data_IF_755671737906
#
_entry.id   IF_755671737906
#
_cell.length_a   1.000
_cell.length_b   1.000
_cell.length_c   1.000
_cell.angle_alpha   90.00
_cell.angle_beta   90.00
_cell.angle_gamma   90.00
#
_symmetry.space_group_name_H-M   'P 1'
#
loop_
_entity.id
_entity.type
_entity.pdbx_description
1 polymer ?
#
# COMPACT_ATOMS: atom_id res chain seq x y z
N UNK A 1 -28.58 34.46 10.64
CA UNK A 1 -27.18 33.20 11.73
C UNK A 1 -26.52 32.67 10.62
N UNK A 2 -25.49 33.38 9.89
CA UNK A 2 -24.13 32.52 9.50
C UNK A 2 -23.42 31.83 10.67
N UNK A 3 -23.78 30.50 10.86
CA UNK A 3 -22.87 30.08 11.75
C UNK A 3 -22.09 29.38 10.83
N UNK A 4 -20.45 30.03 11.10
CA UNK A 4 -19.49 29.99 10.96
C UNK A 4 -19.42 28.51 11.34
N UNK A 5 -19.21 27.48 10.47
CA UNK A 5 -19.23 25.94 10.84
C UNK A 5 -17.83 25.73 10.66
N UNK A 6 -17.18 25.89 11.97
CA UNK A 6 -15.86 25.96 12.03
C UNK A 6 -14.89 24.89 11.02
N UNK A 7 -14.66 25.18 10.04
CA UNK A 7 -14.01 24.49 8.99
C UNK A 7 -12.84 23.07 10.12
N UNK A 8 -13.62 21.66 9.57
CA UNK A 8 -12.62 21.00 9.97
C UNK A 8 -11.07 20.90 9.81
N UNK A 9 -10.04 20.85 10.65
CA UNK A 9 -8.64 20.96 10.15
C UNK A 9 -8.07 19.55 10.14
N UNK A 10 -7.36 18.99 9.49
CA UNK A 10 -6.70 17.80 9.78
C UNK A 10 -5.15 18.01 9.38
N UNK A 11 -4.76 16.95 10.03
CA UNK A 11 -3.24 17.35 10.60
C UNK A 11 -2.33 15.88 10.02
N UNK A 12 -1.83 16.27 8.66
CA UNK A 12 -0.86 15.25 8.39
C UNK A 12 0.41 15.49 8.82
N UNK A 13 1.12 14.19 9.67
CA UNK A 13 2.64 14.34 10.10
C UNK A 13 3.06 13.39 9.45
N UNK A 14 4.31 13.64 9.72
CA UNK A 14 6.12 12.34 8.96
C UNK A 14 6.21 12.24 10.22
N UNK A 15 6.85 11.10 11.17
CA UNK A 15 7.74 10.96 11.83
C UNK A 15 8.92 9.84 11.93
N UNK A 16 9.68 10.47 11.90
CA UNK A 16 11.34 9.80 11.65
C UNK A 16 11.50 8.52 13.29
N UNK A 17 11.20 7.39 13.13
CA UNK A 17 11.03 6.27 14.21
C UNK A 17 12.67 5.72 14.16
N UNK A 18 13.50 6.44 13.40
CA UNK A 18 14.96 5.52 13.87
C UNK A 18 15.52 6.17 15.16
N UNK A 19 15.09 7.60 15.03
CA UNK A 19 15.21 8.47 16.30
C UNK A 19 14.91 7.89 17.60
N UNK A 20 15.97 7.86 18.79
CA UNK A 20 15.70 7.30 20.17
C UNK A 20 14.79 7.86 20.77
N UNK A 21 13.58 8.83 20.32
CA UNK A 21 12.05 9.79 20.47
C UNK A 21 11.81 10.01 18.73
N UNK A 22 10.86 9.24 18.59
CA UNK A 22 10.31 9.75 17.61
C UNK A 22 9.75 11.61 17.24
N UNK A 23 10.55 11.87 16.39
CA UNK A 23 10.68 12.74 16.07
C UNK A 23 9.92 13.63 14.88
N UNK A 24 8.78 14.27 14.91
CA UNK A 24 8.05 14.53 13.70
C UNK A 24 8.97 15.70 12.85
N UNK A 25 9.18 15.06 11.36
CA UNK A 25 9.91 15.50 10.28
C UNK A 25 9.55 16.54 9.39
N UNK A 26 7.97 15.85 9.20
CA UNK A 26 6.94 17.10 8.61
C UNK A 26 5.86 16.98 8.84
N UNK A 27 5.08 18.43 8.36
CA UNK A 27 3.72 18.34 9.16
C UNK A 27 3.13 19.39 8.15
N UNK A 28 1.53 19.06 7.67
CA UNK A 28 0.78 19.97 7.31
C UNK A 28 -0.66 19.98 7.55
N UNK A 29 -0.93 21.04 7.49
CA UNK A 29 -2.41 21.11 8.39
C UNK A 29 -3.75 21.63 6.91
N UNK A 30 -4.66 20.78 6.36
CA UNK A 30 -5.11 20.53 5.18
C UNK A 30 -6.84 21.19 6.23
N UNK A 31 -7.18 22.35 5.53
CA UNK A 31 -9.00 22.33 5.79
C UNK A 31 -10.14 21.27 4.69
N UNK A 32 -9.54 20.65 3.61
CA UNK A 32 -10.09 19.84 3.45
C UNK A 32 -9.78 18.20 3.02
N UNK A 33 -9.89 17.43 3.40
CA UNK A 33 -10.02 16.01 3.02
C UNK A 33 -10.75 14.81 3.03
N UNK A 34 -10.54 13.86 1.95
CA UNK A 34 -11.62 13.41 1.13
C UNK A 34 -10.94 11.69 1.43
N UNK A 35 -9.27 11.87 1.37
CA UNK A 35 -8.45 10.86 1.54
C UNK A 35 -7.19 10.57 1.16
N UNK A 36 -6.46 9.91 1.29
CA UNK A 36 -4.71 9.77 0.76
C UNK A 36 -4.30 8.80 0.24
N UNK A 37 -3.58 8.79 -0.27
CA UNK A 37 -2.30 7.63 -0.66
C UNK A 37 -1.18 7.64 -0.09
N UNK A 38 -0.28 6.38 0.01
CA UNK A 38 0.84 6.42 -0.23
C UNK A 38 1.85 5.64 -1.36
N UNK A 39 2.60 6.36 -1.51
CA UNK A 39 3.68 5.93 -2.71
C UNK A 39 4.27 4.75 -1.99
N UNK A 40 3.57 2.97 -2.75
CA UNK A 40 4.33 1.91 -2.78
C UNK A 40 5.91 1.82 -3.09
N UNK A 41 6.41 2.60 -3.89
CA UNK A 41 7.08 2.09 -4.43
C UNK A 41 8.40 3.66 -4.05
N UNK A 42 9.53 2.96 -3.71
CA UNK A 42 10.29 3.54 -2.83
C UNK A 42 11.12 4.70 -4.58
N UNK A 43 10.64 4.15 -5.77
CA UNK A 43 11.74 5.15 -6.77
C UNK A 43 10.83 6.31 -7.07
N UNK A 44 9.12 6.21 -6.62
CA UNK A 44 8.37 7.35 -7.33
C UNK A 44 9.04 8.73 -6.31
N UNK A 45 8.72 10.42 -6.98
CA UNK A 45 8.97 10.89 -6.77
C UNK A 45 8.14 12.02 -5.44
N UNK A 46 6.99 11.53 -5.70
CA UNK A 46 5.74 11.49 -4.62
C UNK A 46 5.90 10.78 -3.27
N UNK A 47 6.23 10.90 -2.12
CA UNK A 47 5.31 10.26 -1.23
C UNK A 47 4.16 9.99 -0.87
N UNK A 48 3.21 10.44 -1.31
CA UNK A 48 1.91 10.53 -0.41
C UNK A 48 1.22 11.58 -1.50
N UNK A 49 -0.31 10.94 -1.73
CA UNK A 49 -1.01 11.46 -2.89
C UNK A 49 -2.24 11.82 -1.85
N UNK A 50 -2.64 13.53 -1.32
CA UNK A 50 -3.91 13.59 -0.44
C UNK A 50 -5.53 14.16 -1.38
N UNK A 51 -6.33 13.78 -1.32
CA UNK A 51 -7.71 14.24 -1.94
C UNK A 51 -8.10 15.14 -1.19
N UNK A 52 -7.98 16.72 -1.72
CA UNK A 52 -8.41 18.10 -1.20
C UNK A 52 -9.38 18.33 -2.53
N UNK A 53 -10.37 19.56 -2.35
CA UNK A 53 -11.01 19.48 -3.99
C UNK A 53 -10.21 19.43 -5.08
N UNK A 54 -8.84 19.78 -5.02
CA UNK A 54 -7.62 19.28 -6.16
C UNK A 54 -6.93 17.79 -5.24
N UNK A 55 -6.32 16.96 -6.19
CA UNK A 55 -5.80 15.87 -5.53
C UNK A 55 -3.80 16.50 -6.03
N UNK A 56 -3.74 16.89 -4.08
CA UNK A 56 -2.09 17.40 -4.01
C UNK A 56 -1.24 16.33 -4.06
N UNK A 57 -0.09 16.03 -5.20
CA UNK A 57 1.17 15.21 -5.01
C UNK A 57 1.80 15.76 -3.92
N UNK A 58 2.62 15.07 -2.83
CA UNK A 58 3.39 16.01 -1.71
C UNK A 58 4.64 15.01 -1.52
N UNK A 59 5.75 15.41 -1.84
CA UNK A 59 7.29 15.00 -1.33
C UNK A 59 7.38 15.49 -0.10
N UNK A 60 8.18 14.57 0.68
CA UNK A 60 8.88 14.89 1.93
C UNK A 60 10.62 15.36 1.94
N UNK A 61 10.79 16.73 1.96
CA UNK A 61 11.89 17.05 1.81
C UNK A 61 12.20 17.71 3.30
N UNK A 62 12.65 16.74 4.44
CA UNK A 62 13.19 16.57 5.32
C UNK A 62 14.02 17.77 5.89
N UNK A 63 13.72 18.43 7.06
CA UNK A 63 15.06 19.27 7.09
C UNK A 63 16.61 18.03 7.30
N UNK A 64 17.89 18.61 6.59
CA UNK A 64 18.95 18.46 6.59
C UNK A 64 19.20 17.81 7.92
N UNK A 65 19.36 16.38 8.43
CA UNK A 65 20.00 16.11 9.91
C UNK A 65 21.23 16.80 9.93
N UNK A 66 21.44 17.65 10.92
CA UNK A 66 22.94 18.36 11.55
C UNK A 66 23.52 17.40 11.50
N UNK A 67 24.38 16.38 10.90
CA UNK A 67 25.25 15.26 11.23
C UNK A 67 25.44 15.79 12.63
N UNK A 68 25.82 15.34 13.57
CA UNK A 68 26.39 15.27 14.45
C UNK A 68 27.28 14.91 14.94
N UNK A 69 28.54 15.80 14.42
CA UNK A 69 29.91 16.12 14.31
C UNK A 69 30.67 15.29 15.23
N UNK A 70 30.09 14.00 14.97
CA UNK A 70 31.24 12.77 15.37
C UNK A 70 32.41 13.03 15.86
N UNK A 71 33.24 13.64 16.73
CA UNK A 71 34.37 13.80 17.02
C UNK A 71 35.59 13.24 16.58
N UNK A 72 36.18 13.22 15.46
CA UNK A 72 36.90 12.45 14.81
C UNK A 72 38.32 13.32 14.40
N UNK A 73 39.02 13.53 16.18
CA UNK A 73 39.52 14.58 16.14
C UNK A 73 41.14 13.97 15.09
N UNK A 74 41.65 15.07 14.57
CA UNK A 74 43.15 15.22 14.03
C UNK A 74 43.68 15.21 12.34
N UNK A 75 43.52 16.48 12.18
CA UNK A 75 43.75 16.24 10.34
C UNK A 75 43.79 17.86 10.37
N UNK A 76 45.10 18.27 10.62
CA UNK A 76 45.44 19.91 10.40
C UNK A 76 45.78 20.22 8.98
N UNK A 77 44.70 20.15 8.19
CA UNK A 77 44.88 20.56 6.69
C UNK A 77 44.23 21.67 6.22
N UNK A 78 45.01 22.79 6.34
CA UNK A 78 44.17 24.30 5.60
C UNK A 78 44.53 24.32 4.30
N UNK A 79 43.27 24.67 4.04
CA UNK A 79 43.16 25.79 2.62
C UNK A 79 42.21 25.03 1.58
N UNK A 80 40.95 25.74 1.67
CA UNK A 80 39.91 26.14 0.63
C UNK A 80 38.43 26.21 1.02
N UNK A 81 38.35 27.70 0.63
CA UNK A 81 36.83 28.47 1.39
C UNK A 81 36.09 28.43 0.21
N UNK A 82 35.39 27.55 0.51
CA UNK A 82 34.21 27.11 -0.90
C UNK A 82 32.93 27.83 0.74
N UNK A 83 32.41 28.47 0.21
CA UNK A 83 31.26 29.06 0.77
C UNK A 83 29.77 28.42 0.18
N UNK A 84 29.74 27.04 1.31
CA UNK A 84 28.88 26.54 1.23
C UNK A 84 27.33 27.42 1.95
N UNK A 85 26.35 27.74 1.25
CA UNK A 85 25.27 28.66 1.84
C UNK A 85 24.60 26.94 2.88
N UNK A 86 25.14 27.49 3.98
CA UNK A 86 24.10 26.40 4.96
C UNK A 86 22.67 26.23 5.14
N UNK A 87 21.89 25.75 4.13
CA UNK A 87 20.92 25.44 4.22
C UNK A 87 20.19 25.79 5.38
N UNK A 88 19.33 26.57 6.09
CA UNK A 88 18.85 26.57 7.23
C UNK A 88 18.05 25.69 7.66
N UNK A 89 17.82 24.72 8.68
CA UNK A 89 17.48 23.66 8.74
C UNK A 89 15.63 24.19 9.14
N UNK A 90 14.61 23.44 7.63
CA UNK A 90 13.21 23.94 7.47
C UNK A 90 12.78 23.41 8.95
N UNK A 91 12.02 24.48 9.36
CA UNK A 91 10.63 23.55 10.11
C UNK A 91 10.46 23.11 9.68
N UNK A 92 9.48 21.42 10.45
CA UNK A 92 8.56 20.00 9.76
C UNK A 92 7.16 20.78 8.94
N UNK A 93 6.42 22.30 9.52
CA UNK A 93 5.82 23.06 8.83
C UNK A 93 6.12 23.03 6.81
N UNK A 94 7.29 23.09 6.63
CA UNK A 94 7.84 23.69 5.55
C UNK A 94 8.09 22.08 4.45
N UNK A 95 8.17 20.91 5.22
CA UNK A 95 8.95 19.94 4.41
C UNK A 95 7.95 19.16 3.67
N UNK A 96 6.62 19.48 4.30
CA UNK A 96 5.62 19.05 3.30
C UNK A 96 5.74 19.62 1.41
N UNK A 97 6.26 19.19 0.84
CA UNK A 97 6.53 20.06 -1.00
C UNK A 97 5.63 19.61 -1.70
N UNK A 98 4.35 20.31 -2.22
CA UNK A 98 3.67 20.15 -2.95
C UNK A 98 4.78 19.92 -4.87
N UNK A 99 4.59 18.67 -5.21
CA UNK A 99 5.57 18.19 -6.61
C UNK A 99 4.41 18.30 -7.73
N UNK A 100 3.10 18.19 -7.66
CA UNK A 100 2.07 18.57 -8.53
C UNK A 100 0.91 18.37 -8.22
N UNK A 101 -0.54 19.44 -8.37
CA UNK A 101 -1.59 19.24 -8.28
C UNK A 101 -2.34 18.57 -9.98
N UNK A 102 -3.26 17.96 -9.24
CA UNK A 102 -4.15 17.15 -10.22
C UNK A 102 -5.21 18.16 -10.15
N UNK A 103 -6.36 18.34 -11.26
CA UNK A 103 -7.27 19.40 -11.29
C UNK A 103 -8.42 18.53 -11.03
N UNK A 104 -8.38 17.31 -11.31
CA UNK A 104 -9.90 15.86 -11.28
C UNK A 104 -10.20 15.79 -9.88
N UNK A 105 -11.57 15.79 -10.23
CA UNK A 105 -12.55 15.74 -8.68
C UNK A 105 -12.50 14.27 -8.66
N UNK A 106 -11.30 13.82 -7.96
CA UNK A 106 -11.85 12.17 -7.55
C UNK A 106 -12.91 12.18 -6.62
N UNK A 107 -13.56 11.32 -6.62
CA UNK A 107 -14.68 11.08 -5.43
C UNK A 107 -14.65 9.31 -4.90
N UNK A 108 -14.11 8.79 -5.60
CA UNK A 108 -13.57 7.77 -5.44
C UNK A 108 -12.00 7.59 -4.78
N UNK A 109 -11.65 6.28 -5.06
CA UNK A 109 -10.15 5.53 -4.48
C UNK A 109 -9.05 6.47 -4.95
N UNK A 110 -8.21 7.15 -4.23
CA UNK A 110 -6.81 7.37 -4.69
C UNK A 110 -6.11 6.71 -4.58
N UNK A 111 -5.10 6.08 -5.53
CA UNK A 111 -3.66 5.19 -5.52
C UNK A 111 -2.48 5.93 -5.93
N UNK A 112 -1.27 5.63 -5.34
CA UNK A 112 -0.18 6.16 -5.53
C UNK A 112 0.54 5.09 -6.16
N UNK A 113 1.73 4.58 -7.31
CA UNK A 113 2.35 3.19 -7.67
C UNK A 113 2.99 4.39 -8.12
N UNK A 114 4.33 4.17 -7.69
CA UNK A 114 5.95 4.58 -8.19
C UNK A 114 5.10 5.94 -8.83
N UNK A 115 5.13 6.10 -10.13
CA UNK A 115 5.19 7.75 -10.67
C UNK A 115 3.54 7.59 -11.42
N UNK A 116 3.02 6.84 -10.76
CA UNK A 116 1.47 6.59 -11.62
C UNK A 116 0.64 6.75 -10.59
N UNK A 117 -0.40 7.72 -10.43
CA UNK A 117 -1.96 8.34 -10.00
C UNK A 117 -2.97 7.84 -10.37
N UNK A 118 -3.63 7.03 -9.55
CA UNK A 118 -5.05 6.26 -10.78
C UNK A 118 -6.26 6.80 -9.53
N UNK A 119 -7.20 7.34 -10.15
CA UNK A 119 -8.17 7.76 -9.62
C UNK A 119 -9.61 7.32 -9.64
N UNK A 120 -10.40 6.85 -9.15
CA UNK A 120 -11.88 6.41 -9.20
C UNK A 120 -12.38 7.63 -9.54
N UNK A 121 -13.57 8.15 -10.94
CA UNK A 121 -14.70 9.48 -10.39
C UNK A 121 -15.71 8.93 -10.19
N UNK A 122 -17.15 9.75 -10.16
CA UNK A 122 -17.93 9.11 -9.68
C UNK A 122 -19.13 8.11 -10.34
N UNK A 123 -18.39 7.88 -11.87
CA UNK A 123 -18.96 6.99 -12.15
C UNK A 123 -18.01 5.75 -12.53
N UNK A 124 -17.52 5.57 -11.34
CA UNK A 124 -16.61 4.05 -11.25
C UNK A 124 -15.37 3.77 -12.30
N UNK A 125 -15.68 4.81 -13.32
CA UNK A 125 -14.34 5.25 -14.21
C UNK A 125 -12.70 5.24 -13.51
N UNK A 126 -11.86 4.16 -13.58
CA UNK A 126 -10.59 4.48 -13.69
C UNK A 126 -9.77 5.01 -14.29
N UNK A 127 -9.26 6.25 -13.68
CA UNK A 127 -8.13 6.64 -14.85
C UNK A 127 -6.73 6.87 -14.14
N UNK A 128 -5.57 6.50 -15.08
CA UNK A 128 -4.27 6.55 -15.03
C UNK A 128 -3.69 8.00 -15.28
N UNK A 129 -2.93 8.46 -14.31
CA UNK A 129 -1.81 10.25 -14.51
C UNK A 129 -0.53 9.41 -14.25
N UNK A 130 0.00 10.24 -15.37
CA UNK A 130 1.61 9.77 -15.31
C UNK A 130 1.64 11.57 -14.00
N UNK A 131 2.47 11.56 -13.55
CA UNK A 131 2.70 12.86 -12.33
C UNK A 131 3.46 13.84 -12.91
N UNK A 132 4.61 13.40 -14.05
CA UNK A 132 4.98 14.41 -14.78
C UNK A 132 4.44 15.14 -15.91
N UNK A 133 3.53 14.56 -16.18
CA UNK A 133 2.46 14.94 -17.23
C UNK A 133 0.81 15.04 -16.61
N UNK A 134 0.42 15.67 -15.79
CA UNK A 134 -0.53 15.91 -14.72
C UNK A 134 -2.05 16.06 -15.74
N UNK A 135 -1.56 16.50 -17.06
CA UNK A 135 -3.01 17.22 -17.59
C UNK A 135 -3.30 15.65 -19.14
N UNK A 136 -2.08 14.80 -18.79
CA UNK A 136 -3.00 13.42 -19.73
C UNK A 136 -3.40 11.95 -18.87
N UNK A 137 -4.20 11.75 -19.16
CA UNK A 137 -4.49 10.18 -18.35
C UNK A 137 -5.55 9.70 -19.42
N UNK A 138 -4.75 8.04 -18.95
CA UNK A 138 -5.59 7.10 -19.27
C UNK A 138 -6.64 6.76 -19.08
N UNK A 139 -7.78 6.46 -20.03
CA UNK A 139 -8.89 5.38 -18.97
C UNK A 139 -8.88 3.99 -18.95
N UNK A 140 -8.53 3.38 -18.20
CA UNK A 140 -8.81 2.51 -17.54
C UNK A 140 -10.17 1.37 -17.93
N UNK A 141 -10.51 0.87 -19.25
CA UNK A 141 -11.69 -0.02 -19.90
C UNK A 141 -11.85 -1.51 -19.80
N UNK A 142 -13.16 -1.48 -18.96
CA UNK A 142 -13.29 -2.96 -19.56
C UNK A 142 -13.27 -3.59 -20.70
N UNK A 143 -12.87 -4.85 -21.53
CA UNK A 143 -12.97 -5.06 -22.71
C UNK A 143 -14.25 -5.51 -22.76
N UNK A 144 -15.34 -5.85 -22.20
CA UNK A 144 -16.81 -6.55 -22.48
C UNK A 144 -17.57 -4.82 -22.79
N UNK A 145 -16.69 -3.39 -22.61
CA UNK A 145 -17.32 -2.48 -22.69
C UNK A 145 -18.18 -1.94 -21.70
N UNK A 146 -18.48 -2.77 -20.29
CA UNK A 146 -19.48 -2.65 -19.17
C UNK A 146 -18.52 -1.33 -18.37
N UNK A 147 -19.50 -0.68 -17.78
CA UNK A 147 -18.74 0.13 -16.37
C UNK A 147 -18.55 -0.59 -15.64
N UNK A 148 -17.47 -0.39 -15.07
CA UNK A 148 -16.49 -0.86 -13.77
C UNK A 148 -16.84 0.03 -12.59
N UNK A 149 -18.15 0.45 -12.09
CA UNK A 149 -18.09 0.38 -10.49
C UNK A 149 -17.38 0.10 -9.64
N UNK A 150 -16.61 -1.44 -9.68
CA UNK A 150 -15.95 -1.91 -9.03
C UNK A 150 -14.62 -0.33 -8.70
N UNK A 151 -14.56 -0.81 -6.81
CA UNK A 151 -13.59 -0.22 -6.22
C UNK A 151 -12.16 -0.68 -6.58
N UNK A 152 -11.32 -0.01 -6.91
CA UNK A 152 -10.28 -0.16 -6.72
C UNK A 152 -9.64 -0.66 -5.16
N UNK A 153 -9.15 -1.62 -5.01
CA UNK A 153 -8.93 -1.96 -3.43
C UNK A 153 -7.04 -1.89 -3.43
N UNK A 154 -6.52 -2.21 -4.49
CA UNK A 154 -5.08 -1.86 -4.43
C UNK A 154 -4.00 -1.51 -5.80
N UNK A 155 -3.38 -1.66 -5.64
CA UNK A 155 -2.53 -1.18 -7.40
C UNK A 155 -0.92 -1.58 -7.18
N UNK A 156 -0.23 -1.95 -7.84
CA UNK A 156 1.04 -2.14 -8.39
C UNK A 156 1.76 -1.76 -9.55
N UNK A 157 2.44 -1.00 -9.72
CA UNK A 157 3.18 -0.98 -11.04
C UNK A 157 4.87 -1.01 -10.98
N UNK A 158 5.27 -1.08 -12.47
CA UNK A 158 6.24 -1.54 -12.67
C UNK A 158 6.60 -0.87 -14.05
N UNK A 159 7.80 -0.26 -15.07
CA UNK A 159 8.18 0.44 -15.73
C UNK A 159 7.05 0.43 -17.13
N UNK A 160 6.39 -1.16 -17.51
CA UNK A 160 5.92 -1.24 -18.74
C UNK A 160 4.78 -1.99 -18.34
N UNK A 161 4.28 -2.57 -17.21
CA UNK A 161 2.92 -2.97 -16.44
C UNK A 161 2.06 -2.07 -15.27
N UNK A 162 1.13 -2.45 -14.78
CA UNK A 162 0.70 -2.06 -13.75
C UNK A 162 -0.44 -2.85 -13.73
N UNK A 163 -0.73 -3.29 -12.23
CA UNK A 163 -1.74 -4.50 -11.77
C UNK A 163 -2.60 -4.08 -11.08
N UNK A 164 -4.26 -3.89 -11.25
CA UNK A 164 -5.07 -3.06 -10.52
C UNK A 164 -6.00 -4.31 -9.54
N UNK A 165 -6.40 -4.47 -8.44
CA UNK A 165 -6.95 -5.35 -7.66
C UNK A 165 -8.01 -4.25 -7.61
N UNK A 166 -9.18 -5.16 -8.19
CA UNK A 166 -10.75 -4.70 -7.83
C UNK A 166 -11.46 -5.85 -6.63
N UNK A 167 -12.14 -5.47 -6.16
CA UNK A 167 -13.69 -6.46 -5.75
C UNK A 167 -13.36 -7.34 -6.33
N UNK A 168 -13.97 -7.72 -7.60
CA UNK A 168 -14.30 -8.66 -7.89
C UNK A 168 -13.23 -9.04 -9.32
N UNK A 169 -11.91 -8.60 -9.31
CA UNK A 169 -11.08 -8.95 -10.32
C UNK A 169 -9.75 -8.97 -9.82
N UNK A 170 -8.70 -9.31 -10.47
CA UNK A 170 -7.28 -8.62 -10.55
C UNK A 170 -7.06 -8.45 -12.14
N UNK A 171 -6.81 -7.38 -12.89
CA UNK A 171 -6.01 -7.10 -13.82
C UNK A 171 -4.67 -6.49 -13.74
N UNK A 172 -4.09 -6.91 -15.03
CA UNK A 172 -2.91 -6.77 -15.71
C UNK A 172 -2.89 -5.99 -16.89
N UNK A 173 -2.65 -4.42 -16.59
CA UNK A 173 -2.26 -3.91 -18.03
C UNK A 173 -0.77 -3.64 -18.68
N UNK A 174 -1.09 -3.57 -19.98
CA UNK A 174 0.59 -2.97 -20.22
C UNK A 174 0.72 -1.46 -20.10
N UNK A 175 1.38 -0.60 -19.41
CA UNK A 175 1.69 0.54 -19.71
C UNK A 175 2.42 1.32 -20.90
N UNK A 176 1.66 1.80 -21.29
CA UNK A 176 2.52 2.60 -23.02
C UNK A 176 4.16 3.35 -22.38
N UNK A 177 4.69 3.56 -22.91
CA UNK A 177 6.05 4.73 -23.03
C UNK A 177 5.77 6.02 -22.38
N UNK A 178 3.89 6.75 -22.69
CA UNK A 178 3.61 8.28 -22.78
C UNK A 178 2.51 7.80 -22.39
N UNK A 179 1.42 8.30 -21.60
CA UNK A 179 0.07 8.82 -21.72
C UNK A 179 0.07 9.71 -22.37
N UNK A 180 -1.44 9.86 -23.09
CA UNK A 180 -1.84 10.32 -23.90
C UNK A 180 -3.11 11.26 -23.51
N UNK A 181 -3.33 11.91 -23.84
CA UNK A 181 -4.74 12.44 -23.82
C UNK A 181 -5.92 11.48 -24.34
N UNK A 182 -7.07 11.04 -24.09
CA UNK A 182 -7.77 10.11 -24.21
C UNK A 182 -7.39 8.50 -24.75
N UNK A 183 -6.23 8.12 -23.79
CA UNK A 183 -5.82 7.08 -24.20
C UNK A 183 -6.51 5.77 -23.78
N UNK A 184 -6.83 4.92 -24.01
CA UNK A 184 -7.67 3.76 -23.20
C UNK A 184 -7.38 2.73 -23.26
N UNK A 185 -7.11 2.17 -21.99
CA UNK A 185 -6.42 0.80 -22.13
C UNK A 185 -7.16 -0.66 -21.72
N UNK A 186 -7.03 -1.69 -22.45
CA UNK A 186 -7.68 -2.76 -21.37
C UNK A 186 -6.57 -3.94 -21.23
N UNK A 187 -7.29 -4.09 -19.84
CA UNK A 187 -6.08 -5.52 -19.39
C UNK A 187 -5.57 -6.80 -20.50
N UNK A 188 -4.55 -6.77 -20.50
CA UNK A 188 -3.89 -8.42 -21.16
C UNK A 188 -4.10 -9.03 -20.42
N UNK A 189 -4.34 -9.26 -19.10
CA UNK A 189 -5.01 -10.64 -18.46
C UNK A 189 -5.62 -9.91 -17.35
N UNK A 190 -6.85 -10.62 -17.33
CA UNK A 190 -7.82 -10.37 -16.47
C UNK A 190 -8.41 -11.72 -15.15
N UNK A 191 -8.28 -11.86 -13.78
CA UNK A 191 -8.77 -12.89 -13.81
C UNK A 191 -10.34 -12.23 -12.46
N UNK A 192 -11.22 -13.27 -12.51
CA UNK A 192 -12.30 -12.65 -11.74
C UNK A 192 -12.56 -14.08 -10.71
N UNK A 193 -12.54 -13.36 -9.58
CA UNK A 193 -12.97 -13.95 -8.18
C UNK A 193 -13.75 -14.50 -8.18
N UNK A 194 -13.97 -15.90 -7.34
CA UNK A 194 -14.85 -16.22 -6.83
C UNK A 194 -16.05 -15.92 -6.37
N UNK A 195 -15.24 -14.37 -5.37
CA UNK A 195 -16.43 -13.83 -4.70
C UNK A 195 -15.84 -12.49 -4.54
N UNK A 196 -16.71 -11.43 -4.01
CA UNK A 196 -16.35 -10.21 -3.63
C UNK A 196 -14.83 -10.14 -2.53
N UNK A 197 -14.14 -9.42 -3.12
CA UNK A 197 -12.75 -9.09 -1.94
C UNK A 197 -12.98 -7.57 -1.35
N UNK A 198 -13.08 -8.03 -0.13
CA UNK A 198 -13.17 -6.36 0.52
C UNK A 198 -11.97 -6.12 0.73
N UNK A 199 -10.80 -6.80 1.15
CA UNK A 199 -9.90 -6.24 1.31
C UNK A 199 -8.47 -6.56 0.25
N UNK A 200 -7.21 -6.27 -0.01
CA UNK A 200 -6.48 -6.92 -0.69
C UNK A 200 -4.70 -6.20 -0.71
N UNK A 201 -3.94 -6.44 -0.32
CA UNK A 201 -2.77 -6.38 -0.21
C UNK A 201 -1.79 -6.98 -1.30
N UNK A 202 -1.34 -6.23 -2.38
CA UNK A 202 -0.12 -6.20 -3.60
C UNK A 202 0.70 -6.22 -2.92
N UNK A 203 2.02 -6.90 -2.94
CA UNK A 203 3.28 -7.15 -2.93
C UNK A 203 4.33 -7.54 -3.59
N UNK A 204 5.20 -6.79 -3.99
CA UNK A 204 6.48 -7.31 -4.44
C UNK A 204 7.65 -7.85 -3.22
N UNK A 205 7.92 -8.70 -3.11
CA UNK A 205 9.21 -9.04 -1.92
C UNK A 205 10.44 -8.39 -2.35
N UNK A 206 10.70 -7.64 -1.40
CA UNK A 206 12.34 -7.65 -1.42
C UNK A 206 13.61 -8.93 -1.18
N UNK A 207 13.58 -9.35 -3.29
CA UNK A 207 14.75 -10.08 -3.06
C UNK A 207 15.71 -9.59 -3.79
N UNK A 208 16.87 -9.70 -4.04
CA UNK A 208 17.66 -9.64 -4.49
C UNK A 208 17.73 -10.11 -5.94
N UNK A 209 17.15 -10.57 -6.50
CA UNK A 209 16.73 -10.95 -7.91
C UNK A 209 15.92 -9.65 -8.19
N UNK A 210 16.28 -9.03 -9.70
CA UNK A 210 15.86 -8.30 -10.61
C UNK A 210 14.33 -8.40 -10.87
N UNK A 211 13.88 -9.76 -10.70
CA UNK A 211 12.51 -10.03 -10.68
C UNK A 211 11.94 -11.32 -9.89
N UNK A 212 10.87 -10.81 -8.99
CA UNK A 212 9.96 -11.32 -8.05
C UNK A 212 8.70 -12.14 -8.10
N UNK A 213 8.19 -13.15 -7.75
CA UNK A 213 6.91 -13.10 -7.97
C UNK A 213 6.14 -11.98 -6.96
N UNK A 214 4.94 -11.88 -7.61
CA UNK A 214 3.85 -10.83 -6.78
C UNK A 214 3.20 -11.66 -6.06
N UNK A 215 2.98 -10.98 -4.66
CA UNK A 215 2.01 -12.13 -3.49
C UNK A 215 0.85 -11.07 -3.27
N UNK A 216 -0.01 -12.00 -3.45
CA UNK A 216 -1.01 -10.85 -3.34
C UNK A 216 -2.27 -11.50 -2.23
N UNK A 217 -2.07 -10.64 -0.89
CA UNK A 217 -2.95 -10.77 -0.31
C UNK A 217 -4.17 -10.58 0.24
N UNK A 218 -5.22 -11.35 0.34
CA UNK A 218 -6.74 -10.89 0.29
C UNK A 218 -7.85 -11.44 1.21
N UNK A 219 -8.66 -11.13 1.47
CA UNK A 219 -9.64 -11.18 2.53
C UNK A 219 -11.22 -11.25 1.34
N UNK A 220 -11.92 -12.31 1.41
CA UNK A 220 -13.28 -12.02 0.66
C UNK A 220 -14.45 -11.71 1.61
N UNK A 221 -15.13 -10.66 0.77
CA UNK A 221 -16.38 -10.45 2.12
C UNK A 221 -17.96 -11.13 1.89
N UNK A 222 -17.60 -12.61 1.47
CA UNK A 222 -19.11 -12.91 1.38
C UNK A 222 -18.96 -13.66 2.53
N UNK A 223 -20.45 -14.13 2.93
CA UNK A 223 -20.19 -14.57 4.09
C UNK A 223 -21.03 -16.07 3.85
N UNK A 224 -21.09 -16.28 2.59
CA UNK A 224 -21.68 -17.15 2.11
C UNK A 224 -20.24 -18.21 0.86
N UNK A 225 -19.51 -19.17 1.25
CA UNK A 225 -19.79 -20.45 2.65
C UNK A 225 -19.19 -19.91 3.40
N UNK A 226 -18.54 -18.67 4.12
CA UNK A 226 -17.97 -18.64 5.23
C UNK A 226 -16.30 -18.34 5.05
N UNK A 227 -15.95 -17.62 3.62
CA UNK A 227 -14.71 -17.48 3.23
C UNK A 227 -13.49 -16.19 4.31
N UNK A 228 -15.22 -15.34 4.69
CA UNK A 228 -14.57 -13.94 5.49
C UNK A 228 -13.79 -14.37 7.06
N UNK A 229 -13.63 -15.64 7.31
CA UNK A 229 -12.64 -15.99 8.69
C UNK A 229 -11.25 -16.43 7.80
N UNK A 230 -11.27 -16.68 6.45
CA UNK A 230 -9.99 -16.24 5.68
C UNK A 230 -9.10 -15.61 5.43
N UNK A 231 -7.80 -15.39 5.64
CA UNK A 231 -7.34 -14.53 4.42
C UNK A 231 -6.36 -15.74 3.72
N UNK A 232 -6.65 -15.31 2.31
CA UNK A 232 -6.18 -16.25 1.22
C UNK A 232 -4.57 -15.62 0.57
N UNK A 233 -3.71 -16.62 0.40
CA UNK A 233 -2.56 -15.80 -0.27
C UNK A 233 -2.20 -16.63 -1.55
N UNK A 234 -2.27 -15.32 -2.50
CA UNK A 234 -2.33 -15.66 -4.16
C UNK A 234 -0.78 -15.09 -4.58
N UNK A 235 -0.49 -16.17 -5.47
CA UNK A 235 1.15 -15.73 -5.67
C UNK A 235 1.07 -15.45 -7.61
N UNK A 236 1.52 -14.50 -8.13
CA UNK A 236 1.40 -14.19 -10.06
C UNK A 236 3.41 -14.54 -9.94
N UNK A 237 3.38 -15.78 -10.09
CA UNK A 237 4.59 -16.43 -10.80
C UNK A 237 4.96 -15.25 -11.77
N UNK A 238 6.12 -15.47 -12.37
CA UNK A 238 6.84 -15.20 -13.72
C UNK A 238 7.06 -15.89 -14.89
N UNK A 239 6.68 -15.24 -15.67
CA UNK A 239 6.20 -16.01 -17.32
C UNK A 239 7.60 -16.30 -17.61
N UNK A 240 8.02 -17.55 -17.50
CA UNK A 240 9.50 -17.97 -18.69
C UNK A 240 10.01 -17.38 -19.56
N UNK A 241 8.62 -17.07 -20.42
CA UNK A 241 8.96 -16.40 -21.68
C UNK A 241 8.92 -14.67 -21.72
N UNK A 242 8.67 -13.86 -21.11
CA UNK A 242 8.65 -12.64 -20.34
C UNK A 242 10.31 -12.23 -20.46
N UNK A 243 10.26 -11.25 -21.48
CA UNK A 243 11.26 -10.50 -22.10
C UNK A 243 11.16 -9.08 -21.60
N UNK A 244 11.59 -8.83 -20.36
CA UNK A 244 12.49 -7.43 -19.59
C UNK A 244 12.61 -6.27 -20.62
N UNK A 245 12.92 -6.67 -21.85
CA UNK A 245 13.60 -5.69 -22.63
C UNK A 245 12.71 -4.88 -23.50
N UNK A 246 11.33 -6.03 -23.64
CA UNK A 246 10.30 -5.80 -24.76
C UNK A 246 9.07 -4.95 -23.39
N UNK A 247 8.23 -4.69 -24.38
CA UNK A 247 6.92 -3.69 -23.54
C UNK A 247 5.75 -4.79 -23.25
N UNK A 248 5.18 -5.13 -22.19
CA UNK A 248 4.37 -5.83 -21.40
C UNK A 248 3.32 -5.70 -22.81
N UNK A 249 2.86 -7.02 -23.23
CA UNK A 249 1.76 -7.08 -24.19
C UNK A 249 1.33 -8.88 -23.54
N UNK A 250 0.29 -9.26 -24.77
CA UNK A 250 -0.56 -10.51 -24.26
C UNK A 250 0.84 -11.61 -25.23
N UNK A 251 1.48 -10.93 -26.13
CA UNK A 251 2.78 -11.90 -26.45
C UNK A 251 3.85 -12.20 -25.62
N UNK A 252 4.20 -10.89 -25.05
CA UNK A 252 5.22 -10.85 -23.72
C UNK A 252 4.33 -10.83 -22.22
N UNK A 253 3.81 -11.30 -21.90
CA UNK A 253 3.33 -11.42 -20.51
C UNK A 253 3.87 -11.36 -19.20
N UNK A 254 3.82 -10.71 -18.45
CA UNK A 254 5.20 -10.66 -17.61
C UNK A 254 4.73 -11.77 -16.25
N UNK A 255 3.94 -12.24 -15.90
CA UNK A 255 2.97 -12.78 -14.83
C UNK A 255 2.57 -14.39 -14.93
N UNK A 256 2.77 -15.57 -15.21
CA UNK A 256 1.96 -16.82 -14.95
C UNK A 256 0.78 -16.75 -14.85
N UNK A 257 -0.91 -16.55 -15.22
CA UNK A 257 -1.94 -16.23 -15.15
C UNK A 257 -3.00 -17.57 -15.55
N UNK A 258 -3.94 -17.26 -14.25
CA UNK A 258 -4.38 -16.78 -13.33
C UNK A 258 -3.01 -16.78 -12.00
N UNK A 259 -3.89 -16.18 -11.56
CA UNK A 259 -3.31 -15.67 -10.14
C UNK A 259 -3.37 -17.74 -8.93
N UNK A 260 -1.95 -18.00 -8.38
CA UNK A 260 -2.23 -19.63 -7.68
C UNK A 260 -3.00 -19.28 -6.87
N UNK A 261 -3.63 -19.79 -5.72
CA UNK A 261 -3.51 -20.20 -4.67
C UNK A 261 -3.03 -20.62 -4.07
N UNK A 262 -2.26 -20.37 -2.64
CA UNK A 262 -0.85 -21.24 -1.97
C UNK A 262 -1.05 -20.98 -0.91
N UNK A 263 -1.99 -20.52 0.07
CA UNK A 263 -2.32 -20.53 1.08
C UNK A 263 -3.44 -20.10 1.96
N UNK A 264 -3.84 -20.87 3.10
CA UNK A 264 -5.02 -20.20 3.68
C UNK A 264 -5.04 -20.13 4.95
N UNK A 265 -5.15 -18.90 5.63
CA UNK A 265 -4.68 -18.59 7.00
C UNK A 265 -6.11 -18.30 7.92
N UNK A 266 -6.17 -19.12 8.84
CA UNK A 266 -7.33 -18.95 9.69
C UNK A 266 -7.17 -17.35 10.03
N UNK A 267 -8.48 -16.52 10.46
CA UNK A 267 -8.47 -14.96 10.57
C UNK A 267 -9.96 -14.99 10.93
N UNK A 268 -10.55 -15.45 12.11
CA UNK A 268 -11.76 -15.29 12.28
C UNK A 268 -12.46 -13.84 12.40
N UNK A 269 -13.57 -13.27 12.41
CA UNK A 269 -14.09 -12.13 12.32
C UNK A 269 -15.40 -12.35 12.39
N UNK A 270 -16.12 -11.73 13.82
CA UNK A 270 -17.37 -11.23 13.84
C UNK A 270 -17.89 -10.38 12.68
N UNK A 271 -19.06 -10.64 12.48
CA UNK A 271 -20.09 -9.81 11.53
C UNK A 271 -19.86 -8.47 12.06
N UNK A 272 -19.47 -7.52 11.56
CA UNK A 272 -18.86 -5.93 11.03
C UNK A 272 -18.15 -5.72 12.38
N UNK A 273 -17.08 -6.79 12.76
CA UNK A 273 -16.09 -6.91 13.50
C UNK A 273 -14.79 -5.58 12.51
N UNK A 274 -14.13 -4.53 13.11
CA UNK A 274 -13.18 -3.89 12.59
C UNK A 274 -12.00 -5.04 12.34
N UNK A 275 -11.46 -5.02 10.68
CA UNK A 275 -10.54 -5.65 10.61
C UNK A 275 -9.50 -4.51 9.56
N UNK A 276 -8.13 -4.67 9.77
CA UNK A 276 -7.10 -5.15 8.79
C UNK A 276 -6.12 -5.85 8.41
N UNK A 277 -5.49 -5.76 7.45
CA UNK A 277 -3.88 -6.25 7.02
C UNK A 277 -3.00 -5.82 6.61
N UNK A 278 -1.88 -5.73 7.09
CA UNK A 278 -0.37 -5.31 6.30
C UNK A 278 0.58 -6.31 6.21
N UNK A 279 1.07 -6.73 5.20
CA UNK A 279 2.44 -7.80 4.56
C UNK A 279 3.61 -6.78 4.51
N UNK A 280 4.55 -7.28 4.84
CA UNK A 280 6.05 -6.63 4.74
C UNK A 280 6.33 -6.82 3.36
N UNK A 281 7.42 -6.49 3.53
CA UNK A 281 8.56 -7.04 2.36
C UNK A 281 9.30 -8.24 2.25
N UNK A 282 9.46 -8.94 3.25
CA UNK A 282 9.88 -10.17 3.63
C UNK A 282 8.62 -11.18 3.97
N UNK A 283 7.27 -10.87 3.25
CA UNK A 283 6.37 -12.02 3.31
C UNK A 283 5.59 -12.13 4.99
N UNK A 284 5.81 -11.54 5.69
CA UNK A 284 5.59 -11.15 7.11
C UNK A 284 3.88 -10.74 6.65
N UNK A 285 2.88 -11.70 7.05
CA UNK A 285 1.51 -10.76 6.67
C UNK A 285 1.30 -10.91 8.33
N UNK A 286 0.51 -9.52 8.65
CA UNK A 286 -0.09 -9.27 10.17
C UNK A 286 -1.30 -8.84 9.58
N UNK A 287 -2.14 -9.44 10.77
CA UNK A 287 -3.77 -8.67 10.28
C UNK A 287 -4.68 -8.38 12.18
N UNK A 288 -5.37 -7.37 11.89
CA UNK A 288 -6.25 -7.51 12.97
C UNK A 288 -7.44 -8.29 12.96
N UNK A 289 -7.83 -9.19 13.30
CA UNK A 289 -9.50 -10.26 13.41
C UNK A 289 -10.02 -10.29 14.81
N UNK A 290 -11.04 -10.68 15.03
CA UNK A 290 -11.51 -11.10 15.91
C UNK A 290 -11.20 -12.29 16.82
N UNK A 291 -11.10 -11.75 18.47
CA UNK A 291 -10.51 -12.95 19.40
C UNK A 291 -11.88 -13.80 19.59
N UNK A 292 -11.36 -14.81 19.58
CA UNK A 292 -12.10 -16.50 19.21
C UNK A 292 -11.73 -17.27 20.45
N UNK A 293 -11.12 -16.82 21.29
CA UNK A 293 -10.54 -17.86 22.19
C UNK A 293 -11.34 -17.60 23.86
N UNK A 294 -11.81 -18.27 24.36
CA UNK A 294 -12.70 -18.54 25.21
C UNK A 294 -11.77 -17.82 26.71
N UNK A 295 -10.47 -16.97 26.44
CA UNK A 295 -9.43 -16.42 27.47
C UNK A 295 -10.35 -15.68 28.41
N UNK A 296 -11.01 -14.42 27.50
CA UNK A 296 -11.87 -14.23 28.27
C UNK A 296 -13.10 -14.26 29.15
N UNK A 297 -13.95 -14.86 28.19
CA UNK A 297 -15.13 -15.75 28.87
C UNK A 297 -16.14 -15.10 28.05
N UNK A 298 -15.92 -13.64 27.17
CA UNK A 298 -17.35 -13.34 26.39
C UNK A 298 -16.59 -13.25 24.19
N UNK A 299 -17.67 -13.76 24.06
CA UNK A 299 -17.47 -13.56 22.37
C UNK A 299 -17.71 -12.59 21.69
N UNK A 300 -18.27 -11.37 22.71
CA UNK A 300 -19.00 -10.50 21.85
C UNK A 300 -18.13 -8.84 21.36
N UNK A 301 -16.95 -9.36 21.74
CA UNK A 301 -16.10 -7.87 22.35
C UNK A 301 -14.51 -8.51 21.84
N UNK A 302 -13.62 -7.43 21.26
CA UNK A 302 -12.33 -7.97 21.54
C UNK A 302 -11.33 -8.05 20.19
N UNK A 303 -10.25 -7.75 19.73
CA UNK A 303 -9.15 -7.93 18.61
C UNK A 303 -8.35 -8.95 19.34
N UNK A 304 -7.84 -9.20 17.99
CA UNK A 304 -6.30 -9.76 18.34
C UNK A 304 -5.37 -9.15 16.98
N UNK A 305 -4.33 -9.43 17.29
CA UNK A 305 -3.06 -8.82 16.03
C UNK A 305 -2.20 -9.82 16.29
N UNK A 306 -2.37 -10.69 14.94
CA UNK A 306 -2.20 -11.59 14.91
C UNK A 306 -1.34 -11.63 13.20
N UNK A 307 -0.24 -12.87 13.03
CA UNK A 307 0.23 -12.99 11.93
C UNK A 307 1.15 -14.00 11.62
N UNK A 308 1.92 -14.09 10.68
CA UNK A 308 2.50 -15.48 10.00
C UNK A 308 3.87 -15.04 8.92
N UNK A 309 4.40 -15.19 9.03
CA UNK A 309 5.90 -15.06 8.22
C UNK A 309 5.43 -16.16 7.04
N UNK A 310 5.55 -15.64 5.59
CA UNK A 310 5.76 -16.26 4.56
C UNK A 310 7.32 -17.22 4.67
N UNK A 311 7.27 -18.82 4.72
CA UNK A 311 8.92 -19.14 4.53
C UNK A 311 8.65 -19.93 2.62
N UNK A 312 9.48 -18.71 2.32
CA UNK A 312 9.86 -19.64 0.50
C UNK A 312 10.37 -20.71 0.43
N UNK A 313 11.37 -21.28 1.63
CA UNK A 313 11.69 -22.78 1.67
C UNK A 313 11.30 -23.55 2.04
N UNK A 314 9.75 -23.93 0.91
CA UNK A 314 9.31 -24.99 1.52
C UNK A 314 10.26 -26.03 1.60
N UNK A 315 10.49 -26.74 2.66
CA UNK A 315 11.74 -28.09 3.08
C UNK A 315 12.12 -29.14 2.12
N UNK A 316 11.19 -29.56 1.79
CA UNK A 316 10.35 -30.74 0.73
C UNK A 316 10.57 -30.40 -0.74
N UNK A 317 11.25 -30.21 -1.87
CA UNK A 317 11.21 -29.61 -3.21
C UNK A 317 10.91 -31.37 -3.63
N UNK A 318 9.59 -31.40 -3.50
CA UNK A 318 9.43 -32.94 -3.92
C UNK A 318 7.84 -32.02 -4.95
N UNK A 319 8.18 -31.73 -6.89
CA UNK A 319 7.37 -31.36 -7.84
C UNK A 319 6.40 -33.10 -7.82
N UNK A 320 5.34 -31.87 -7.67
CA UNK A 320 4.31 -32.72 -7.73
C UNK A 320 3.14 -32.68 -7.29
N UNK A 321 2.80 -32.00 -6.20
CA UNK A 321 1.70 -31.48 -5.71
C UNK A 321 1.78 -29.58 -4.46
N UNK A 322 1.08 -29.28 -5.35
CA UNK A 322 0.99 -27.59 -4.80
C UNK A 322 -0.73 -27.80 -3.96
N UNK A 323 -0.56 -28.56 -2.75
CA UNK A 323 -1.68 -28.82 -1.99
C UNK A 323 -1.91 -27.24 -1.00
N UNK A 324 -2.77 -26.99 -1.26
CA UNK A 324 -3.07 -25.52 -0.29
C UNK A 324 -3.04 -25.91 1.05
N UNK A 325 -2.07 -24.69 1.74
CA UNK A 325 -1.65 -25.06 3.14
C UNK A 325 -2.35 -24.64 3.71
N UNK A 326 -2.69 -24.79 4.82
CA UNK A 326 -3.30 -24.60 5.99
C UNK A 326 -2.14 -24.05 7.21
N UNK A 327 -1.83 -22.70 7.67
CA UNK A 327 -0.96 -22.50 8.59
C UNK A 327 -1.39 -22.03 9.43
N UNK A 328 -0.90 -22.00 10.93
CA UNK A 328 -0.56 -21.68 12.28
C UNK A 328 -0.19 -20.08 12.21
N UNK A 329 -1.35 -19.05 12.82
CA UNK A 329 -0.75 -17.79 13.01
C UNK A 329 -0.73 -17.84 14.12
N UNK A 330 0.42 -17.11 14.80
CA UNK A 330 1.27 -16.24 15.68
C UNK A 330 0.17 -14.89 16.48
N UNK A 331 -0.24 -14.58 17.86
CA UNK A 331 -0.97 -14.22 18.13
C UNK A 331 0.38 -12.94 18.90
N UNK A 332 0.41 -11.39 19.03
CA UNK A 332 1.16 -10.92 19.32
C UNK A 332 0.38 -10.12 20.21
N UNK A 333 -0.83 -9.49 19.87
CA UNK A 333 -1.29 -8.86 20.73
C UNK A 333 -2.38 -9.13 21.15
N UNK A 334 -3.43 -8.80 22.20
CA UNK A 334 -4.99 -8.66 22.32
C UNK A 334 -5.88 -7.82 23.25
N UNK A 335 -6.44 -7.03 22.20
CA UNK A 335 -7.22 -6.10 22.96
C UNK A 335 -8.58 -6.78 23.58
N UNK A 336 -8.98 -6.22 24.58
CA UNK A 336 -10.66 -6.23 25.16
C UNK A 336 -11.26 -5.59 24.37
N UNK A 337 -10.91 -4.40 23.90
CA UNK A 337 -11.56 -3.54 22.93
C UNK A 337 -11.45 -3.41 21.99
N UNK A 338 -12.47 -3.23 21.12
CA UNK A 338 -12.61 -2.88 19.21
C UNK A 338 -11.83 -1.82 19.08
N UNK A 339 -11.16 -1.57 19.39
CA UNK A 339 -10.79 0.20 19.61
C UNK A 339 -9.35 0.07 18.42
N UNK A 340 -8.88 -0.75 17.94
CA UNK A 340 -8.18 -0.66 16.68
C UNK A 340 -8.59 -0.82 15.35
N UNK A 341 -8.15 -0.33 14.49
CA UNK A 341 -9.16 0.41 13.03
C UNK A 341 -8.03 -0.07 11.83
N UNK A 342 -6.54 0.21 12.19
CA UNK A 342 -5.85 -0.10 10.74
C UNK A 342 -4.11 -0.66 11.52
N UNK A 343 -3.94 -0.70 10.27
CA UNK A 343 -1.77 -1.79 11.11
C UNK A 343 -1.26 -1.13 9.75
N UNK A 344 0.20 -0.62 10.15
CA UNK A 344 1.32 -0.88 9.21
C UNK A 344 2.29 -1.28 9.46
N UNK A 345 2.93 -1.97 8.85
CA UNK A 345 4.41 -2.78 8.98
C UNK A 345 5.51 -2.46 8.64
N UNK A 346 6.32 -2.33 9.19
CA UNK A 346 7.81 -2.01 8.91
C UNK A 346 8.71 -3.12 8.82
N UNK A 347 8.94 -4.16 7.88
CA UNK A 347 9.34 -5.50 8.44
C UNK A 347 11.23 -5.38 8.44
N UNK A 348 11.74 -4.32 7.98
CA UNK A 348 12.96 -4.17 7.42
C UNK A 348 13.71 -3.55 9.30
N UNK A 349 12.68 -2.90 10.24
CA UNK A 349 13.20 -2.11 11.63
C UNK A 349 12.02 -3.09 12.43
N UNK A 350 11.27 -4.17 12.06
CA UNK A 350 10.77 -5.27 12.87
C UNK A 350 9.58 -4.02 13.76
N UNK A 351 9.16 -3.25 13.06
CA UNK A 351 8.14 -2.30 13.70
C UNK A 351 6.38 -2.93 12.95
N UNK A 352 5.49 -2.63 14.19
CA UNK A 352 4.32 -2.29 14.03
C UNK A 352 3.88 -1.36 14.05
N UNK A 353 2.67 -0.76 13.94
CA UNK A 353 2.23 0.51 14.02
C UNK A 353 0.57 0.30 14.09
N UNK A 354 -0.10 0.41 15.02
CA UNK A 354 -1.60 0.47 15.10
C UNK A 354 -2.26 1.70 15.29
N UNK A 355 -3.04 1.78 14.88
CA UNK A 355 -4.12 3.30 14.50
C UNK A 355 -5.28 2.72 15.59
N UNK A 356 -5.62 3.98 16.14
CA UNK A 356 -6.92 3.24 17.22
C UNK A 356 -7.70 4.43 17.01
N UNK A 357 -9.50 4.20 17.08
CA UNK A 357 -10.55 4.90 16.98
C UNK A 357 -10.20 6.12 17.54
N UNK A 358 -9.76 6.51 18.37
CA UNK A 358 -9.55 8.21 19.00
C UNK A 358 -8.33 8.75 18.63
N UNK A 359 -7.34 8.10 17.75
CA UNK A 359 -6.60 8.80 17.13
C UNK A 359 -5.13 8.66 17.05
N UNK A 360 -5.41 8.16 18.61
CA UNK A 360 -3.95 7.15 19.19
C UNK A 360 -2.98 6.27 18.03
N UNK A 361 -1.78 5.92 18.33
CA UNK A 361 -1.02 5.17 17.33
C UNK A 361 -0.47 4.58 18.58
N UNK A 362 -0.29 3.31 18.35
CA UNK A 362 0.52 2.03 19.59
C UNK A 362 1.59 1.64 18.39
N UNK A 363 2.70 1.98 18.53
CA UNK A 363 4.11 1.13 17.86
C UNK A 363 4.65 -0.44 18.82
N UNK A 364 4.96 -0.90 17.96
CA UNK A 364 5.30 -3.05 18.44
C UNK A 364 6.66 -2.89 18.06
N UNK A 365 7.79 -3.55 18.77
CA UNK A 365 8.80 -3.59 17.48
C UNK A 365 8.69 -5.26 18.09
N UNK A 366 8.89 -6.40 17.00
CA UNK A 366 8.51 -7.60 17.12
C UNK A 366 9.78 -8.28 16.82
N UNK A 367 11.16 -7.80 16.57
CA UNK A 367 12.24 -8.40 16.28
C UNK A 367 13.23 -9.37 17.75
#
# INVERSE_FOLDING_TARGET
MTRNSGLRAFTLQCWDLKSNSPVCIARRVLHHFAGIAFNKLLTGRAVLAVKTPEICLIDIDPPARIQSGDGGDGGSGSGGNVGGNHTLARSPAQACVNVATLEDRASGNLMLAGDLVLIQDDGGRTFVYHFETPQARAELVDPEGNLQPERVLDVLADHNWLIVARTTTVEIYALPTSIDSNMHMEPIGRHKWQWKVDSISLIRPTSIAAVTPIQLVLRYGSIHPWPVNLIHRYVLNLSESFNINLSASRQNFPYVFPPLNTQVIGSPIRLMATYDMAVGSHGTIIYIDSHTETYFGHSDFGQRLAGTRIDERSPDGGVGQVGMMVRESSVYQVSERDEWTRIALEEEEGKIAIGHVNGRITLLDYA
#
